data_IF_674258312808
#
_entry.id   IF_674258312808
#
_cell.length_a   1.000
_cell.length_b   1.000
_cell.length_c   1.000
_cell.angle_alpha   90.00
_cell.angle_beta   90.00
_cell.angle_gamma   90.00
#
_symmetry.space_group_name_H-M   'P 1'
#
loop_
_entity.id
_entity.type
_entity.pdbx_description
1 polymer ?
#
# COMPACT_ATOMS: atom_id res chain seq x y z
N UNK A 1 8.02 16.24 -15.04
CA UNK A 1 7.77 15.77 -14.51
C UNK A 1 8.85 14.36 -13.74
N UNK A 2 9.57 14.54 -12.40
CA UNK A 2 10.24 13.15 -12.31
C UNK A 2 10.61 11.90 -11.79
N UNK A 3 8.58 11.62 -11.05
CA UNK A 3 8.80 10.71 -10.93
C UNK A 3 8.28 10.06 -11.98
N UNK A 4 8.36 8.18 -12.26
CA UNK A 4 8.11 7.32 -12.87
C UNK A 4 6.33 7.51 -12.67
N UNK A 5 5.78 7.56 -14.17
CA UNK A 5 4.05 7.21 -14.12
C UNK A 5 3.76 6.00 -15.16
N UNK A 6 2.60 5.51 -15.08
CA UNK A 6 1.96 4.60 -15.88
C UNK A 6 0.36 4.19 -15.79
N UNK A 7 -0.10 4.12 -16.95
CA UNK A 7 -1.30 3.98 -17.00
C UNK A 7 -2.22 2.96 -16.46
N UNK A 8 -2.95 3.11 -15.15
CA UNK A 8 -3.97 2.20 -14.62
C UNK A 8 -5.26 2.28 -15.14
N UNK A 9 -5.82 1.11 -15.81
CA UNK A 9 -6.85 0.75 -16.14
C UNK A 9 -8.23 -0.33 -15.48
N UNK A 10 -8.97 0.07 -15.42
CA UNK A 10 -9.84 -0.84 -14.43
C UNK A 10 -11.51 -0.50 -15.02
N UNK A 11 -12.04 -1.29 -15.31
CA UNK A 11 -13.67 -1.41 -15.73
C UNK A 11 -13.75 -0.10 -17.05
N UNK A 12 -13.11 -0.65 -18.14
CA UNK A 12 -13.19 0.67 -19.32
C UNK A 12 -12.82 2.09 -18.90
N UNK A 13 -12.30 2.60 -17.44
CA UNK A 13 -11.56 3.83 -17.53
C UNK A 13 -9.97 4.04 -17.14
N UNK A 14 -9.40 4.83 -17.26
CA UNK A 14 -7.83 5.01 -17.33
C UNK A 14 -7.77 6.06 -16.48
N UNK A 15 -6.26 5.95 -15.92
CA UNK A 15 -5.77 7.27 -14.85
C UNK A 15 -4.44 6.83 -15.32
N UNK A 16 -3.09 8.29 -15.18
CA UNK A 16 -2.07 8.65 -14.98
C UNK A 16 -1.62 7.89 -12.93
N UNK A 17 -1.06 6.95 -12.75
CA UNK A 17 -0.41 7.16 -11.85
C UNK A 17 0.96 7.06 -11.45
N UNK A 18 1.31 7.95 -10.92
CA UNK A 18 2.64 8.36 -10.38
C UNK A 18 3.47 7.21 -9.39
N UNK A 19 4.92 6.67 -9.62
CA UNK A 19 5.66 6.97 -7.85
C UNK A 19 5.14 7.75 -6.67
N UNK A 20 5.43 7.23 -6.09
CA UNK A 20 5.44 8.32 -4.47
C UNK A 20 6.83 9.24 -4.96
N UNK A 21 6.74 10.29 -3.92
CA UNK A 21 8.01 10.98 -3.95
C UNK A 21 8.75 10.31 -2.96
N UNK A 22 10.14 10.87 -2.52
CA UNK A 22 10.85 10.51 -0.73
C UNK A 22 10.21 10.50 -0.07
N UNK A 23 9.80 11.76 0.47
CA UNK A 23 9.21 12.27 1.24
C UNK A 23 7.92 11.60 1.40
N UNK A 24 6.85 11.39 0.52
CA UNK A 24 5.64 10.37 0.83
C UNK A 24 6.15 9.28 0.96
N UNK A 25 7.04 8.28 0.74
CA UNK A 25 7.42 6.90 0.89
C UNK A 25 7.30 6.88 2.48
N UNK A 26 8.10 7.66 3.13
CA UNK A 26 8.13 7.70 4.27
C UNK A 26 6.63 8.65 5.41
N UNK A 27 6.13 9.00 4.53
CA UNK A 27 4.61 9.65 5.37
C UNK A 27 4.11 8.42 4.89
N UNK A 28 3.89 7.23 3.99
CA UNK A 28 3.05 6.63 3.61
C UNK A 28 3.33 5.06 4.96
N UNK A 29 4.85 4.73 5.22
CA UNK A 29 4.91 4.02 6.52
C UNK A 29 4.81 4.42 7.49
N UNK A 30 4.81 5.66 8.02
CA UNK A 30 4.14 6.32 9.02
C UNK A 30 2.61 6.46 8.94
N UNK A 31 1.85 6.18 8.49
CA UNK A 31 0.27 6.05 8.13
C UNK A 31 -0.51 4.93 8.31
N UNK A 32 0.75 3.93 7.43
CA UNK A 32 0.59 2.51 8.03
C UNK A 32 0.50 2.13 9.42
N UNK A 33 1.30 2.73 10.17
CA UNK A 33 1.53 2.55 11.38
C UNK A 33 0.03 3.04 12.50
N UNK A 34 -0.05 4.25 12.24
CA UNK A 34 -1.37 4.73 12.93
C UNK A 34 -2.28 4.45 12.35
N UNK A 35 -2.93 3.73 11.28
CA UNK A 35 -3.90 2.75 10.99
C UNK A 35 -3.50 2.01 12.13
N UNK A 36 -2.71 0.84 11.62
CA UNK A 36 -2.67 -0.38 12.22
C UNK A 36 -2.80 -0.02 14.47
N UNK A 37 -1.69 0.94 14.72
CA UNK A 37 -2.47 1.01 16.29
C UNK A 37 -3.89 1.51 16.24
N UNK A 38 -4.19 2.38 15.37
CA UNK A 38 -5.86 2.27 15.82
C UNK A 38 -6.52 1.16 15.65
N UNK A 39 -6.12 0.36 14.57
CA UNK A 39 -7.30 -0.66 14.62
C UNK A 39 -6.97 -1.74 15.85
N UNK A 40 -5.54 -1.67 16.18
CA UNK A 40 -4.92 -2.77 17.33
C UNK A 40 -5.82 -2.35 18.64
N UNK A 41 -5.87 -0.81 18.81
CA UNK A 41 -6.68 0.27 19.70
C UNK A 41 -7.97 -0.38 19.73
N UNK A 42 -8.44 -1.22 19.06
CA UNK A 42 -9.79 -1.39 19.26
C UNK A 42 -10.49 -2.09 20.19
N UNK A 43 -11.51 -2.00 21.18
CA UNK A 43 -11.89 -3.01 22.11
C UNK A 43 -12.50 -4.01 21.86
N UNK A 44 -12.26 -5.29 22.96
CA UNK A 44 -12.45 -6.68 22.77
C UNK A 44 -13.76 -6.59 22.84
N UNK A 45 -14.53 -6.12 23.21
CA UNK A 45 -15.90 -5.92 23.35
C UNK A 45 -16.78 -6.08 21.71
N UNK A 46 -15.86 -5.65 20.94
CA UNK A 46 -16.15 -5.65 19.86
C UNK A 46 -16.94 -6.79 18.76
N UNK A 47 -17.87 -7.16 18.46
CA UNK A 47 -18.55 -8.06 17.68
C UNK A 47 -17.32 -8.08 16.77
N UNK A 48 -17.21 -9.86 16.51
CA UNK A 48 -16.12 -10.03 15.08
C UNK A 48 -16.82 -9.29 13.53
N UNK A 49 -17.76 -9.28 13.54
CA UNK A 49 -18.41 -8.53 12.25
C UNK A 49 -18.42 -6.91 12.54
N UNK A 50 -18.08 -6.37 13.63
CA UNK A 50 -17.50 -5.01 13.91
C UNK A 50 -15.67 -4.54 13.49
N UNK A 51 -15.69 -5.62 13.70
CA UNK A 51 -13.87 -5.64 13.84
C UNK A 51 -13.43 -6.32 12.23
N UNK A 52 -14.25 -7.26 11.61
CA UNK A 52 -13.71 -7.42 10.46
C UNK A 52 -14.24 -6.19 9.49
N UNK A 53 -15.21 -5.63 9.79
CA UNK A 53 -15.54 -4.03 9.23
C UNK A 53 -14.52 -2.73 9.37
N UNK A 54 -13.98 -3.04 10.35
CA UNK A 54 -12.62 -2.40 10.55
C UNK A 54 -11.55 -2.62 9.98
N UNK A 55 -11.00 -4.04 10.34
CA UNK A 55 -10.29 -4.55 9.26
C UNK A 55 -9.66 -3.90 7.65
N UNK A 56 -11.34 -4.07 7.15
CA UNK A 56 -11.87 -3.79 5.70
C UNK A 56 -11.46 -1.60 5.37
N UNK A 57 -12.08 -1.17 6.81
CA UNK A 57 -12.01 0.57 6.26
C UNK A 57 -10.03 0.75 7.05
N UNK A 58 -9.31 -0.12 7.68
CA UNK A 58 -8.14 0.03 7.59
C UNK A 58 -7.60 -0.04 6.08
N UNK A 59 -7.45 -1.18 5.70
CA UNK A 59 -7.22 -1.63 4.06
C UNK A 59 -7.88 -0.47 3.46
N UNK A 60 -9.14 -0.02 3.03
CA UNK A 60 -9.60 1.02 2.31
C UNK A 60 -8.99 2.35 2.42
N UNK A 61 -8.60 2.68 3.90
CA UNK A 61 -8.04 3.95 4.14
C UNK A 61 -6.37 3.96 3.90
N UNK A 62 -5.40 2.93 4.00
CA UNK A 62 -4.31 3.15 3.55
C UNK A 62 -4.38 2.86 1.68
N UNK A 63 -4.50 2.19 0.86
CA UNK A 63 -4.72 1.78 0.05
C UNK A 63 -5.32 3.24 -1.26
N UNK A 64 -6.15 3.75 -0.41
CA UNK A 64 -6.96 5.18 -0.49
C UNK A 64 -5.79 6.61 -0.69
N UNK A 65 -5.10 6.28 0.70
CA UNK A 65 -4.45 7.00 0.70
C UNK A 65 -2.68 7.40 -0.29
N UNK A 66 -2.56 5.99 -0.83
CA UNK A 66 -1.22 5.52 -1.90
C UNK A 66 -2.17 6.23 -3.37
N UNK A 67 -3.24 5.47 -3.60
CA UNK A 67 -3.58 6.12 -4.77
C UNK A 67 -3.79 7.52 -4.95
N UNK A 68 -4.27 8.22 -4.42
CA UNK A 68 -4.98 9.34 -4.20
C UNK A 68 -3.21 10.72 -3.95
N UNK A 69 -2.13 10.29 -3.39
CA UNK A 69 -1.03 10.78 -3.56
C UNK A 69 -0.30 10.34 -5.45
N UNK A 70 -0.89 9.31 -5.53
CA UNK A 70 -0.22 9.08 -7.06
C UNK A 70 -0.93 9.93 -8.34
N UNK A 71 -2.40 10.32 -7.72
CA UNK A 71 -3.06 10.75 -9.05
C UNK A 71 -3.13 12.36 -8.74
N UNK A 72 -2.63 12.75 -7.43
CA UNK A 72 -2.27 14.15 -7.17
C UNK A 72 -1.39 14.63 -8.76
N UNK A 73 -1.58 15.34 -9.51
CA UNK A 73 -0.81 16.06 -10.32
C UNK A 73 0.11 17.34 -9.92
N UNK A 74 -0.75 18.23 -8.65
CA UNK A 74 0.00 18.90 -8.42
C UNK A 74 1.38 18.56 -7.38
N UNK A 75 1.21 17.34 -6.90
CA UNK A 75 1.93 17.14 -5.83
C UNK A 75 1.89 17.97 -4.66
N UNK A 76 0.75 18.84 -4.39
CA UNK A 76 0.47 19.70 -2.81
C UNK A 76 -0.19 18.53 -1.87
N UNK A 77 0.32 18.80 -1.05
CA UNK A 77 -0.40 17.51 0.01
C UNK A 77 -2.07 18.06 0.44
N UNK A 78 -2.33 19.36 0.05
CA UNK A 78 -3.77 19.60 0.25
C UNK A 78 -4.85 19.06 -0.73
N UNK A 79 -4.28 18.87 -2.01
CA UNK A 79 -4.85 18.58 -3.09
C UNK A 79 -5.11 17.19 -2.98
N UNK A 80 -4.19 16.57 -2.38
CA UNK A 80 -4.24 15.15 -2.47
C UNK A 80 -5.45 14.95 -1.13
N UNK A 81 -4.87 15.14 -0.38
CA UNK A 81 -6.52 15.10 0.88
C UNK A 81 -7.64 14.84 0.43
N UNK A 82 -8.53 16.27 -0.65
CA UNK A 82 -9.24 16.47 -1.68
C UNK A 82 -9.86 14.90 -2.15
N UNK A 83 -8.63 14.27 -3.02
CA UNK A 83 -8.22 13.55 -3.67
C UNK A 83 -8.57 12.08 -2.43
N UNK A 84 -8.10 11.66 -1.76
CA UNK A 84 -8.48 10.87 -0.50
C UNK A 84 -10.13 10.85 -0.65
N UNK A 85 -10.27 11.79 0.29
CA UNK A 85 -11.92 11.07 0.20
C UNK A 85 -12.76 10.72 -0.64
N UNK A 86 -12.38 11.64 -1.78
CA UNK A 86 -13.03 10.74 -3.09
C UNK A 86 -12.57 9.98 -3.89
N UNK A 87 -11.49 9.37 -3.83
CA UNK A 87 -11.27 7.93 -3.83
C UNK A 87 -11.75 6.70 -3.59
N UNK A 88 -12.31 7.36 -1.90
CA UNK A 88 -12.66 6.45 -0.98
C UNK A 88 -14.07 5.97 -1.36
N UNK A 89 -14.68 7.09 -1.78
CA UNK A 89 -16.42 7.06 -2.04
C UNK A 89 -16.45 6.25 -3.15
N UNK A 90 -15.23 6.65 -4.10
CA UNK A 90 -15.42 6.62 -5.76
C UNK A 90 -15.22 5.30 -6.54
N UNK A 91 -13.71 4.72 -5.63
CA UNK A 91 -13.14 3.26 -5.97
C UNK A 91 -13.93 2.03 -5.50
N UNK A 92 -14.17 0.98 -6.24
CA UNK A 92 -14.45 -0.23 -5.60
C UNK A 92 -13.33 -0.86 -4.68
N UNK A 93 -13.55 -1.83 -3.83
CA UNK A 93 -12.17 -2.30 -3.30
C UNK A 93 -11.16 -3.33 -4.04
N UNK A 94 -11.49 -3.84 -5.36
CA UNK A 94 -10.80 -4.29 -5.88
C UNK A 94 -10.15 -2.94 -6.93
N UNK A 95 -10.40 -2.41 -7.40
CA UNK A 95 -10.09 -1.44 -7.87
C UNK A 95 -9.00 -0.66 -7.61
N UNK A 96 -9.36 -0.28 -5.89
CA UNK A 96 -8.51 0.42 -4.98
C UNK A 96 -7.40 -0.63 -4.79
N UNK A 97 -7.44 -1.95 -4.43
CA UNK A 97 -6.16 -2.94 -4.54
C UNK A 97 -5.28 -2.81 -5.43
N UNK A 98 -5.42 -2.82 -6.69
CA UNK A 98 -5.01 -3.18 -7.81
C UNK A 98 -4.39 -1.79 -8.05
N UNK A 99 -4.83 -0.67 -7.94
CA UNK A 99 -4.04 0.46 -8.17
C UNK A 99 -2.89 0.86 -6.97
N UNK A 100 -3.59 0.40 -5.73
CA UNK A 100 -2.25 0.41 -4.80
C UNK A 100 -0.98 -0.24 -5.02
N UNK A 101 -1.01 -1.23 -5.38
CA UNK A 101 -0.61 -2.53 -6.14
C UNK A 101 0.62 -1.85 -6.77
N UNK A 102 -0.20 -1.38 -7.74
CA UNK A 102 0.81 -0.41 -8.80
C UNK A 102 1.26 1.02 -8.44
N UNK A 103 0.67 1.74 -7.75
CA UNK A 103 1.64 2.47 -6.81
C UNK A 103 2.74 2.11 -6.19
N UNK A 104 2.42 0.97 -5.09
CA UNK A 104 3.61 -0.07 -4.15
C UNK A 104 4.75 -0.22 -5.61
N UNK A 105 4.16 -0.45 -6.70
CA UNK A 105 5.55 -1.29 -7.67
C UNK A 105 6.32 0.04 -8.23
N UNK A 106 5.71 0.48 -8.33
CA UNK A 106 6.36 2.08 -8.93
C UNK A 106 7.07 2.67 -8.14
N UNK A 107 6.88 2.63 -7.27
CA UNK A 107 7.28 3.00 -6.06
C UNK A 107 8.64 2.60 -5.41
N UNK A 108 9.12 1.33 -6.14
CA UNK A 108 9.70 0.49 -5.14
C UNK A 108 9.72 0.10 -3.91
N UNK A 109 8.58 0.07 -3.32
CA UNK A 109 8.04 -0.26 -2.51
C UNK A 109 7.02 -1.70 -2.18
N UNK A 110 7.43 -2.72 -2.86
CA UNK A 110 6.88 -3.83 -2.72
C UNK A 110 7.62 -4.42 -1.35
N UNK A 111 7.20 -4.55 -0.72
CA UNK A 111 8.04 -5.99 0.03
C UNK A 111 8.03 -7.31 -0.63
N UNK A 112 9.37 -7.59 -0.56
CA UNK A 112 9.54 -9.23 -1.31
C UNK A 112 8.93 -10.05 -0.22
N UNK A 113 7.67 -10.74 -0.39
CA UNK A 113 7.43 -11.80 -0.22
C UNK A 113 8.98 -13.23 -0.29
N UNK A 114 9.58 -13.54 0.82
CA UNK A 114 10.13 -14.26 0.59
C UNK A 114 8.92 -15.40 0.62
N UNK A 115 8.80 -16.56 -0.47
CA UNK A 115 8.51 -17.54 -0.68
C UNK A 115 9.79 -18.51 -0.10
N UNK A 116 9.11 -18.74 0.92
CA UNK A 116 9.52 -19.82 2.01
C UNK A 116 9.31 -21.22 1.05
N UNK A 117 9.60 -21.42 -0.47
CA UNK A 117 9.96 -22.26 -1.05
C UNK A 117 11.13 -22.96 -1.10
N UNK A 118 11.39 -23.54 0.30
CA UNK A 118 12.62 -24.33 0.72
C UNK A 118 12.50 -25.18 -0.26
N UNK A 119 13.49 -25.36 -1.77
CA UNK A 119 13.57 -26.58 -2.56
C UNK A 119 14.66 -25.95 -3.10
N UNK A 120 16.43 -25.52 -2.23
CA UNK A 120 17.92 -25.93 -3.08
C UNK A 120 17.77 -26.77 -2.30
N UNK A 121 18.52 -28.10 -3.44
CA UNK A 121 18.90 -29.15 -3.02
C UNK A 121 20.54 -28.87 -2.72
N UNK A 122 21.28 -27.80 -3.04
CA UNK A 122 22.64 -27.82 -2.79
C UNK A 122 23.23 -27.25 -1.98
N UNK A 123 23.14 -27.78 -0.82
CA UNK A 123 23.98 -27.23 0.59
C UNK A 123 25.18 -28.20 0.02
N UNK A 124 26.00 -27.51 -0.44
CA UNK A 124 27.64 -27.58 -0.07
C UNK A 124 28.19 -27.46 1.09
N UNK A 125 27.91 -28.33 2.08
CA UNK A 125 28.83 -28.39 3.38
C UNK A 125 29.53 -27.84 3.59
N UNK A 126 30.07 -26.65 4.08
CA UNK A 126 31.20 -26.32 5.23
C UNK A 126 31.25 -25.75 6.28
N UNK A 127 31.14 -26.92 7.27
CA UNK A 127 31.57 -26.84 8.66
C UNK A 127 33.46 -27.14 8.72
N UNK A 128 34.03 -26.80 10.18
CA UNK A 128 34.51 -25.74 10.22
C UNK A 128 35.91 -26.21 10.71
N UNK A 129 37.12 -24.70 10.68
CA UNK A 129 38.04 -25.13 11.86
C UNK A 129 38.39 -23.83 11.74
N UNK A 130 38.67 -23.62 13.40
CA UNK A 130 39.15 -22.36 14.05
C UNK A 130 40.43 -23.40 14.74
N UNK A 131 41.68 -22.28 14.85
CA UNK A 131 42.78 -22.82 15.78
C UNK A 131 42.39 -21.64 16.62
#
# INVERSE_FOLDING_TARGET
>A
MFLKTDTFTYGGHSAVLSELSALQRVNYLMFIQQRTAKYDALPDTLTEQERQAAFMQMGVDINAWLVSRSLCESKKEDDAHLLYDAVRVQWSFDALGLGADRVLTLSGMVVPVEDDTDDNPDQELLTPEKP
#
